data_IF_431192064580
#
_entry.id   IF_431192064580
#
_cell.length_a   1.000
_cell.length_b   1.000
_cell.length_c   1.000
_cell.angle_alpha   90.00
_cell.angle_beta   90.00
_cell.angle_gamma   90.00
#
_symmetry.space_group_name_H-M   'P 1'
#
loop_
_entity.id
_entity.type
_entity.pdbx_description
1 polymer ?
#
# COMPACT_ATOMS: atom_id res chain seq x y z
N UNK A 1 -11.48 7.43 -18.62
CA UNK A 1 -10.85 8.71 -18.69
C UNK A 1 -9.88 8.60 -19.24
N UNK A 2 -8.54 8.95 -20.06
CA UNK A 2 -7.37 8.99 -20.17
C UNK A 2 -6.68 9.39 -19.54
N UNK A 3 -7.26 10.83 -18.57
CA UNK A 3 -6.28 11.45 -17.25
C UNK A 3 -6.45 10.76 -16.36
N UNK A 4 -7.19 9.35 -16.23
CA UNK A 4 -7.47 8.50 -14.79
C UNK A 4 -5.52 8.52 -14.62
N UNK A 5 -5.21 8.57 -14.07
CA UNK A 5 -3.93 7.53 -13.07
C UNK A 5 -4.22 6.62 -11.75
N UNK A 6 -3.29 5.13 -11.95
CA UNK A 6 -3.33 4.56 -11.54
C UNK A 6 -1.89 4.22 -11.08
N UNK A 7 -1.96 3.32 -9.86
CA UNK A 7 -0.73 2.99 -9.20
C UNK A 7 -0.79 1.93 -9.11
N UNK A 8 0.18 1.01 -9.65
CA UNK A 8 0.25 -0.49 -9.07
C UNK A 8 0.79 -1.32 -7.93
N UNK A 9 0.35 -2.15 -7.18
CA UNK A 9 0.88 -2.60 -6.22
C UNK A 9 1.18 -4.22 -6.17
N UNK A 10 1.99 -4.94 -6.09
CA UNK A 10 2.21 -6.14 -6.45
C UNK A 10 2.72 -6.41 -4.69
N UNK A 11 2.10 -7.42 -3.97
CA UNK A 11 2.65 -8.68 -2.95
C UNK A 11 3.33 -7.64 -1.75
N UNK A 12 2.90 -6.43 -1.50
CA UNK A 12 3.24 -5.50 -0.65
C UNK A 12 4.42 -4.97 -1.42
N UNK A 13 4.98 -5.13 -2.56
CA UNK A 13 6.07 -3.87 -3.28
C UNK A 13 5.30 -2.87 -4.19
N UNK A 14 5.58 -1.78 -4.38
CA UNK A 14 5.71 -1.17 -5.33
C UNK A 14 5.82 -0.52 -6.64
N UNK A 15 5.02 -0.20 -7.69
CA UNK A 15 5.36 -0.16 -8.76
C UNK A 15 6.21 0.89 -9.43
N UNK A 16 8.07 0.72 -9.65
CA UNK A 16 8.73 1.96 -9.57
C UNK A 16 9.68 2.11 -10.80
N UNK A 17 10.07 3.23 -11.38
CA UNK A 17 11.38 2.99 -12.07
C UNK A 17 12.36 3.63 -11.71
N UNK A 18 13.70 3.49 -12.05
CA UNK A 18 14.51 4.27 -11.79
C UNK A 18 15.46 3.52 -10.48
N UNK A 19 16.65 3.22 -10.51
CA UNK A 19 17.35 2.60 -9.06
C UNK A 19 17.86 3.37 -8.59
N UNK A 20 18.67 4.30 -8.73
CA UNK A 20 19.37 5.43 -8.01
C UNK A 20 18.35 6.92 -7.64
N UNK A 21 17.15 6.83 -7.84
CA UNK A 21 15.88 7.96 -7.94
C UNK A 21 14.79 6.73 -8.44
N UNK A 22 13.94 6.62 -6.94
CA UNK A 22 12.95 5.77 -7.65
C UNK A 22 12.01 6.92 -7.74
N UNK A 23 10.76 6.69 -8.99
CA UNK A 23 9.77 7.59 -8.94
C UNK A 23 8.46 6.25 -9.39
N UNK A 24 6.75 6.61 -8.89
CA UNK A 24 6.11 6.07 -9.40
C UNK A 24 6.19 5.67 -10.68
N UNK A 25 6.02 4.19 -11.48
CA UNK A 25 5.12 4.32 -12.44
C UNK A 25 3.40 4.34 -12.47
N UNK A 26 3.23 5.57 -12.93
CA UNK A 26 1.61 6.15 -12.98
C UNK A 26 1.37 5.53 -15.11
N UNK A 27 0.50 4.43 -14.37
CA UNK A 27 -0.16 3.85 -15.76
C UNK A 27 -1.75 4.70 -15.92
N UNK A 28 -1.41 4.90 -17.53
CA UNK A 28 -2.64 5.72 -17.74
C UNK A 28 -3.53 4.81 -19.39
N UNK A 29 -4.74 5.20 -19.55
CA UNK A 29 -5.03 5.07 -20.65
C UNK A 29 -5.01 3.48 -21.11
N UNK A 30 -4.64 3.29 -22.49
CA UNK A 30 -4.25 1.84 -23.02
C UNK A 30 -2.90 0.71 -21.74
N UNK A 31 -2.20 1.83 -21.86
CA UNK A 31 -0.87 1.47 -20.66
C UNK A 31 -1.75 0.40 -19.35
N UNK A 32 -2.63 1.22 -18.76
CA UNK A 32 -3.87 0.57 -17.60
C UNK A 32 -4.49 -0.49 -17.94
N UNK A 33 -5.17 -1.01 -19.06
CA UNK A 33 -5.96 -1.66 -19.44
C UNK A 33 -5.77 -3.19 -18.94
N UNK A 34 -4.36 -3.73 -19.19
CA UNK A 34 -4.33 -5.02 -18.65
C UNK A 34 -4.50 -4.93 -17.71
N UNK A 35 -3.74 -3.82 -17.01
CA UNK A 35 -3.12 -4.06 -14.93
C UNK A 35 -4.79 -3.75 -14.55
N UNK A 36 -5.91 -3.36 -15.21
CA UNK A 36 -7.23 -2.94 -14.44
C UNK A 36 -8.08 -4.09 -14.46
N UNK A 37 -7.59 -4.76 -15.70
CA UNK A 37 -8.15 -5.74 -16.09
C UNK A 37 -8.18 -7.26 -14.79
N UNK A 38 -7.01 -7.23 -14.51
CA UNK A 38 -5.98 -8.46 -13.57
C UNK A 38 -6.16 -8.16 -12.48
N UNK A 39 -6.58 -6.60 -11.52
CA UNK A 39 -6.48 -6.18 -10.67
C UNK A 39 -7.30 -6.95 -9.44
N UNK A 40 -7.11 -7.22 -8.71
CA UNK A 40 -8.34 -8.00 -7.58
C UNK A 40 -9.22 -7.11 -6.31
N UNK A 41 -8.16 -5.62 -6.65
CA UNK A 41 -9.11 -4.69 -5.59
C UNK A 41 -8.26 -3.05 -7.04
N UNK A 42 -9.59 -2.44 -7.04
CA UNK A 42 -9.18 -0.90 -7.37
C UNK A 42 -9.96 0.16 -6.43
N UNK A 43 -9.00 0.88 -5.70
CA UNK A 43 -8.98 1.64 -4.89
C UNK A 43 -8.78 3.30 -5.40
N UNK A 44 -9.62 3.91 -5.07
CA UNK A 44 -9.59 5.30 -5.14
C UNK A 44 -8.93 5.86 -4.24
N UNK A 45 -7.98 6.64 -4.86
CA UNK A 45 -7.12 7.43 -3.81
C UNK A 45 -7.44 9.07 -3.57
N UNK A 46 -7.71 9.53 -4.50
CA UNK A 46 -8.60 10.81 -4.62
C UNK A 46 -8.16 11.61 -5.50
N UNK A 47 -8.48 12.96 -5.14
CA UNK A 47 -7.88 13.48 -6.55
C UNK A 47 -6.33 13.70 -6.65
N UNK A 48 -5.51 14.40 -7.85
CA UNK A 48 -4.05 15.36 -8.16
C UNK A 48 -4.95 16.31 -9.10
N UNK A 49 -5.17 17.17 -8.62
CA UNK A 49 -5.99 18.91 -9.51
C UNK A 49 -6.90 18.36 -9.57
N UNK A 50 -7.51 18.03 -11.09
CA UNK A 50 -8.67 17.10 -11.54
C UNK A 50 -8.76 16.01 -12.12
N UNK A 51 -7.75 14.92 -11.67
CA UNK A 51 -7.42 13.77 -11.80
C UNK A 51 -7.37 12.84 -11.25
N UNK A 52 -8.40 11.49 -11.57
CA UNK A 52 -8.37 10.77 -10.19
C UNK A 52 -7.19 10.15 -10.21
N UNK A 53 -7.13 9.85 -9.34
CA UNK A 53 -5.77 9.08 -9.37
C UNK A 53 -6.33 7.33 -8.40
N UNK A 54 -5.94 6.35 -8.88
CA UNK A 54 -6.27 4.64 -8.27
C UNK A 54 -5.59 4.08 -7.83
N UNK A 55 -5.27 3.12 -6.85
CA UNK A 55 -4.33 1.81 -6.67
C UNK A 55 -5.10 0.51 -7.12
N UNK A 56 -4.01 -0.20 -7.91
CA UNK A 56 -4.37 -1.49 -8.54
C UNK A 56 -3.90 -2.51 -7.40
N UNK A 57 -4.41 -3.64 -6.99
CA UNK A 57 -3.82 -4.61 -6.44
C UNK A 57 -3.86 -6.03 -7.05
N UNK A 58 -2.31 -5.63 -7.60
CA UNK A 58 -2.35 -7.21 -8.88
C UNK A 58 -1.55 -8.40 -7.75
N UNK A 59 -1.60 -8.37 -6.50
CA UNK A 59 -1.16 -9.22 -5.70
C UNK A 59 -1.58 -11.01 -5.84
N UNK A 60 -2.54 -11.07 -7.14
CA UNK A 60 -3.05 -12.26 -7.29
C UNK A 60 -2.14 -12.86 -8.38
N UNK A 61 -1.67 -11.63 -8.79
CA UNK A 61 -0.93 -12.45 -10.34
C UNK A 61 0.83 -13.12 -10.01
N UNK A 62 1.23 -13.85 -10.91
CA UNK A 62 2.43 -14.95 -10.94
C UNK A 62 3.52 -13.25 -11.20
N UNK A 63 4.86 -13.95 -10.65
CA UNK A 63 6.18 -12.83 -10.89
C UNK A 63 6.10 -12.68 -13.02
N UNK A 64 5.86 -13.72 -13.70
CA UNK A 64 6.30 -13.47 -14.79
C UNK A 64 4.72 -12.67 -15.55
N UNK A 65 3.96 -12.92 -14.60
CA UNK A 65 2.06 -12.05 -15.60
C UNK A 65 2.21 -10.40 -15.03
N UNK A 66 2.84 -10.70 -13.77
CA UNK A 66 2.59 -9.12 -13.15
C UNK A 66 3.82 -8.17 -13.84
N UNK A 67 4.31 -8.34 -14.44
CA UNK A 67 5.74 -7.17 -15.14
C UNK A 67 4.87 -7.57 -16.68
N UNK A 68 4.36 -8.14 -17.38
CA UNK A 68 3.44 -7.74 -18.53
C UNK A 68 1.76 -7.44 -18.15
N UNK A 69 1.83 -7.17 -16.85
CA UNK A 69 0.17 -6.77 -16.74
C UNK A 69 0.98 -4.90 -16.91
N UNK A 70 1.80 -4.68 -16.40
CA UNK A 70 2.08 -2.85 -16.32
C UNK A 70 3.44 -2.90 -17.61
N UNK A 71 3.32 -3.49 -18.35
CA UNK A 71 3.62 -3.40 -19.83
C UNK A 71 5.13 -3.41 -19.99
N UNK A 72 5.88 -4.44 -18.97
CA UNK A 72 6.90 -4.71 -18.64
C UNK A 72 8.16 -3.43 -18.62
N UNK A 73 7.76 -2.52 -17.68
CA UNK A 73 8.30 -0.76 -17.68
C UNK A 73 8.28 -1.00 -16.10
N UNK A 74 9.82 -0.79 -15.48
CA UNK A 74 9.91 -0.80 -14.19
C UNK A 74 9.98 -1.86 -13.32
N UNK A 75 10.00 -1.30 -12.00
CA UNK A 75 10.34 -2.81 -10.88
C UNK A 75 9.02 -2.86 -10.00
N UNK A 76 8.93 -3.95 -9.10
CA UNK A 76 8.15 -3.95 -8.32
C UNK A 76 9.59 -3.66 -6.89
N UNK A 77 9.01 -3.03 -5.99
CA UNK A 77 10.51 -2.79 -4.92
C UNK A 77 9.43 -2.26 -3.56
N UNK A 78 10.19 -2.77 -2.22
CA UNK A 78 9.53 -2.66 -0.94
C UNK A 78 9.91 -1.32 -0.86
N UNK A 79 8.85 -0.62 -0.31
CA UNK A 79 8.71 0.79 0.14
C UNK A 79 9.54 0.97 1.30
N UNK A 80 9.69 0.15 1.91
CA UNK A 80 10.24 0.11 3.04
C UNK A 80 11.79 0.80 2.80
N UNK A 81 12.42 -0.02 1.51
CA UNK A 81 13.94 0.35 1.16
C UNK A 81 13.98 1.58 0.00
N UNK A 82 12.74 1.47 -0.78
CA UNK A 82 13.17 2.93 -1.32
C UNK A 82 12.55 4.43 -0.73
N UNK A 83 11.96 4.15 0.01
CA UNK A 83 11.22 5.21 1.01
C UNK A 83 11.92 6.58 1.41
N UNK A 84 13.27 6.12 2.03
CA UNK A 84 14.02 7.48 1.95
C UNK A 84 14.90 7.89 0.49
N UNK A 85 14.54 7.69 -1.22
CA UNK A 85 14.68 7.74 -2.05
C UNK A 85 13.74 8.72 -2.90
N UNK A 86 12.63 8.61 -2.20
CA UNK A 86 11.39 9.12 -2.67
C UNK A 86 11.09 10.66 -2.68
N UNK A 87 10.83 11.24 -3.51
CA UNK A 87 10.36 12.59 -2.75
C UNK A 87 9.09 12.69 -1.50
N UNK A 88 8.41 13.27 -1.30
CA UNK A 88 7.58 13.26 -0.03
C UNK A 88 6.31 12.64 -0.82
N UNK A 89 5.74 13.58 -1.92
CA UNK A 89 4.69 13.02 -2.46
C UNK A 89 4.55 11.86 -2.95
N UNK A 90 5.71 11.44 -3.77
CA UNK A 90 5.37 9.80 -4.06
C UNK A 90 5.61 9.19 -2.97
N UNK A 91 6.43 9.22 -2.46
CA UNK A 91 6.72 8.50 -0.61
C UNK A 91 4.97 8.15 -0.17
N UNK A 92 3.98 9.73 -0.42
CA UNK A 92 2.87 9.08 0.67
C UNK A 92 2.01 8.47 -0.20
N UNK A 93 1.86 9.02 -1.89
CA UNK A 93 1.20 8.30 -2.65
C UNK A 93 1.27 6.51 -2.57
N UNK A 94 2.59 6.01 -2.58
CA UNK A 94 2.76 4.62 -2.61
C UNK A 94 2.74 4.01 -1.40
N UNK A 95 3.23 4.87 -0.11
CA UNK A 95 2.60 4.70 1.44
C UNK A 95 0.86 4.10 1.56
N UNK A 96 -0.08 5.27 1.00
CA UNK A 96 -1.23 5.12 1.00
C UNK A 96 -1.88 4.14 0.17
N UNK A 97 -1.24 4.00 -0.86
CA UNK A 97 -1.67 2.85 -1.88
C UNK A 97 -1.50 1.55 -1.65
N UNK A 98 -0.06 1.39 -0.92
CA UNK A 98 -0.14 -0.03 -0.10
C UNK A 98 -0.68 -0.19 1.04
N UNK A 99 -0.82 0.58 2.08
CA UNK A 99 -1.66 0.94 3.32
C UNK A 99 -2.97 0.21 3.07
N UNK A 100 -3.74 0.87 2.04
CA UNK A 100 -5.18 0.54 1.71
C UNK A 100 -5.43 -0.65 1.52
N UNK A 101 -4.59 -1.14 0.29
CA UNK A 101 -4.66 -2.70 -0.46
C UNK A 101 -4.01 -3.52 0.38
N UNK A 102 -3.41 -3.31 1.45
CA UNK A 102 -3.09 -4.51 2.42
C UNK A 102 -4.31 -4.57 3.31
N UNK A 103 -4.56 -3.66 3.48
CA UNK A 103 -6.15 -3.47 4.59
C UNK A 103 -6.73 -4.30 3.90
N UNK A 104 -7.53 -3.91 2.20
CA UNK A 104 -8.48 -5.20 1.27
C UNK A 104 -7.79 -6.41 2.34
N UNK A 105 -6.97 -6.95 1.39
CA UNK A 105 -6.71 -8.32 1.95
C UNK A 105 -6.75 -8.98 2.90
N UNK A 106 -6.55 -8.21 4.16
CA UNK A 106 -6.96 -8.69 5.19
C UNK A 106 -8.16 -8.52 5.77
N UNK A 107 -9.35 -8.14 4.87
CA UNK A 107 -10.73 -7.80 5.49
C UNK A 107 -11.62 -8.52 4.45
N UNK A 108 -11.39 -9.57 4.03
CA UNK A 108 -11.74 -10.27 2.41
C UNK A 108 -12.99 -10.90 3.10
N UNK A 109 -13.09 -10.89 4.89
CA UNK A 109 -14.33 -11.16 5.49
C UNK A 109 -14.22 -10.97 6.86
N UNK A 110 -15.95 -11.29 7.00
CA UNK A 110 -16.23 -10.26 8.34
C UNK A 110 -15.66 -10.47 9.17
N UNK A 111 -14.75 -10.13 10.65
CA UNK A 111 -14.71 -10.19 12.00
C UNK A 111 -15.88 -10.32 12.64
N UNK A 112 -16.84 -10.19 12.14
CA UNK A 112 -18.50 -10.22 13.31
C UNK A 112 -18.82 -12.02 12.93
N UNK A 113 -18.62 -12.08 11.93
CA UNK A 113 -19.59 -13.42 11.09
C UNK A 113 -19.18 -14.48 10.40
N UNK A 114 -17.50 -13.88 9.86
CA UNK A 114 -17.34 -14.86 8.58
C UNK A 114 -17.36 -14.77 7.16
N UNK A 115 -18.67 -14.38 7.51
CA UNK A 115 -19.02 -14.01 6.05
C UNK A 115 -18.12 -13.11 5.03
N UNK A 116 -18.14 -13.40 3.24
CA UNK A 116 -17.28 -12.47 2.61
C UNK A 116 -17.82 -10.93 3.14
N UNK A 117 -17.05 -10.05 2.53
CA UNK A 117 -17.06 -8.80 2.44
C UNK A 117 -17.21 -7.84 0.79
N UNK A 118 -17.56 -6.85 1.28
CA UNK A 118 -17.79 -6.57 -0.18
C UNK A 118 -16.88 -4.84 -0.41
N UNK A 119 -16.12 -3.82 -1.12
CA UNK A 119 -15.82 -2.71 -1.23
C UNK A 119 -16.79 -1.74 -1.34
N UNK A 120 -16.73 -0.85 -0.83
CA UNK A 120 -17.96 0.14 -1.26
C UNK A 120 -17.22 1.85 -1.02
N UNK A 121 -17.57 2.67 -1.52
CA UNK A 121 -17.20 4.38 -1.19
C UNK A 121 -15.65 4.23 -1.42
N UNK A 122 -15.46 3.69 -2.75
CA UNK A 122 -14.12 4.12 -3.75
C UNK A 122 -13.48 3.20 -2.78
N UNK A 123 -13.25 2.29 -2.11
CA UNK A 123 -12.42 1.45 -1.20
C UNK A 123 -11.83 1.69 -0.01
N UNK A 124 -12.90 2.64 0.86
CA UNK A 124 -12.47 3.23 2.18
C UNK A 124 -13.66 2.59 2.84
N UNK A 125 -14.38 1.63 2.68
CA UNK A 125 -15.14 0.57 3.67
C UNK A 125 -15.40 -0.87 2.74
N UNK A 126 -15.26 -1.80 3.35
CA UNK A 126 -15.73 -3.34 3.05
C UNK A 126 -17.51 -3.63 3.67
N UNK A 127 -18.06 -3.78 3.40
CA UNK A 127 -19.53 -4.25 3.94
C UNK A 127 -19.63 -5.98 4.24
N UNK A 128 -19.75 -6.22 5.09
CA UNK A 128 -20.31 -7.78 5.22
C UNK A 128 -21.50 -7.89 4.35
N UNK A 129 -21.66 -9.21 3.42
CA UNK A 129 -22.19 -9.54 2.42
C UNK A 129 -23.79 -9.94 2.92
N UNK A 130 -22.93 -10.73 4.08
CA UNK A 130 -24.69 -11.88 4.50
C UNK A 130 -25.71 -10.29 5.16
N UNK A 131 -26.91 -11.28 4.55
CA UNK A 131 -27.97 -9.88 4.53
C UNK A 131 -28.26 -9.76 6.42
N UNK A 132 -28.10 -10.29 7.63
CA UNK A 132 -28.49 -9.97 8.65
C UNK A 132 -27.08 -9.29 9.86
N UNK A 133 -26.10 -9.54 9.06
CA UNK A 133 -25.22 -8.98 9.73
C UNK A 133 -24.68 -7.43 9.24
N UNK A 134 -24.47 -7.07 8.02
CA UNK A 134 -24.01 -5.64 7.24
C UNK A 134 -23.41 -4.97 7.92
N UNK A 135 -22.06 -5.40 8.65
CA UNK A 135 -21.21 -4.71 9.07
C UNK A 135 -19.90 -4.18 8.50
N UNK A 136 -20.18 -3.01 8.60
CA UNK A 136 -19.09 -1.73 7.67
C UNK A 136 -17.51 -1.66 8.81
N UNK A 137 -16.61 -2.28 8.25
CA UNK A 137 -14.93 -2.33 7.64
C UNK A 137 -14.85 -1.01 7.50
N UNK A 138 -13.48 -0.07 8.62
CA UNK A 138 -12.90 0.71 8.16
C UNK A 138 -11.63 0.59 8.27
N UNK A 139 -10.76 0.80 7.35
CA UNK A 139 -8.77 1.61 7.55
C UNK A 139 -8.89 1.68 8.83
N UNK A 140 -7.83 1.28 9.66
CA UNK A 140 -7.53 1.73 11.01
C UNK A 140 -6.41 3.12 10.86
N UNK A 141 -6.48 4.03 11.62
CA UNK A 141 -5.15 4.60 11.86
C UNK A 141 -4.89 5.25 13.36
N UNK A 142 -4.61 3.97 13.57
CA UNK A 142 -4.17 4.33 15.31
C UNK A 142 -2.79 5.18 15.24
N UNK A 143 -2.63 6.07 16.01
CA UNK A 143 -1.39 7.06 16.52
C UNK A 143 -0.61 6.09 17.00
N UNK A 144 0.66 5.91 16.72
CA UNK A 144 1.86 5.49 17.12
C UNK A 144 2.79 6.79 17.63
N UNK A 145 3.43 6.17 19.04
CA UNK A 145 4.54 7.23 18.96
C UNK A 145 5.73 6.54 18.92
N UNK A 146 7.10 7.33 18.81
CA UNK A 146 8.59 6.72 18.64
C UNK A 146 9.40 7.53 19.82
N UNK A 147 9.60 6.96 20.90
CA UNK A 147 9.98 7.55 22.01
C UNK A 147 11.67 7.13 22.49
N UNK A 148 12.47 8.25 22.41
CA UNK A 148 13.88 8.21 23.23
C UNK A 148 13.58 8.16 24.43
N UNK A 149 14.16 7.21 25.23
CA UNK A 149 14.15 7.70 26.77
C UNK A 149 15.81 7.69 27.01
N UNK A 150 15.97 8.85 27.69
CA UNK A 150 17.60 8.66 28.10
C UNK A 150 17.64 9.44 29.58
N UNK A 151 18.77 9.52 29.84
CA UNK A 151 19.16 10.12 31.45
C UNK A 151 19.14 11.34 31.30
N UNK A 152 18.87 12.72 30.56
CA UNK A 152 19.69 13.62 30.27
C UNK A 152 21.21 13.64 30.07
N UNK A 153 21.50 12.99 30.06
CA UNK A 153 23.28 13.02 29.36
C UNK A 153 23.23 12.06 28.39
N UNK A 154 24.71 11.52 28.24
CA UNK A 154 24.88 10.97 27.39
C UNK A 154 24.18 9.23 26.59
N UNK A 155 23.46 9.28 27.59
CA UNK A 155 22.94 7.09 27.52
C UNK A 155 21.43 7.45 27.19
N UNK A 156 21.37 6.66 26.01
CA UNK A 156 19.77 5.94 25.84
C UNK A 156 19.54 4.46 25.82
N UNK A 157 18.21 4.58 25.97
CA UNK A 157 17.67 2.97 26.23
C UNK A 157 17.30 2.51 24.33
N UNK A 158 18.16 1.98 24.17
CA UNK A 158 17.91 1.12 22.59
C UNK A 158 17.55 -0.24 22.75
N UNK A 159 16.06 -0.90 22.01
CA UNK A 159 16.14 -1.90 21.90
C UNK A 159 16.44 -2.76 20.86
N UNK A 160 16.61 -4.39 20.73
CA UNK A 160 17.01 -4.94 19.79
C UNK A 160 15.89 -6.36 19.44
N UNK A 161 15.28 -6.71 18.81
CA UNK A 161 14.86 -8.17 18.40
C UNK A 161 15.78 -8.81 17.67
N UNK A 162 15.49 -10.38 18.34
CA UNK A 162 16.27 -11.34 17.40
C UNK A 162 15.92 -11.01 15.80
N UNK A 163 14.84 -10.57 15.49
CA UNK A 163 14.79 -10.42 13.94
C UNK A 163 15.63 -9.44 13.09
N UNK A 164 16.18 -8.61 13.66
CA UNK A 164 16.95 -7.61 13.32
C UNK A 164 18.42 -7.72 13.06
N UNK A 165 18.62 -7.12 11.68
CA UNK A 165 20.04 -7.06 11.44
C UNK A 165 21.47 -7.05 12.48
N UNK A 166 22.55 -8.04 12.59
CA UNK A 166 22.85 -7.75 13.55
C UNK A 166 24.05 -5.87 13.47
N UNK A 167 23.82 -5.75 14.99
CA UNK A 167 24.12 -4.10 15.01
C UNK A 167 22.98 -3.02 14.86
N UNK A 168 21.93 -3.43 14.39
CA UNK A 168 20.61 -2.58 14.35
C UNK A 168 19.97 -2.49 15.77
N UNK A 169 19.68 -1.59 15.95
CA UNK A 169 19.26 -1.39 17.66
C UNK A 169 17.86 -0.20 16.97
N UNK A 170 16.96 0.05 18.09
CA UNK A 170 16.13 1.04 17.88
C UNK A 170 15.25 1.61 18.63
N UNK A 171 14.62 2.71 19.06
CA UNK A 171 14.23 3.28 19.96
C UNK A 171 12.47 2.42 20.28
N UNK A 172 11.88 2.77 21.61
CA UNK A 172 10.99 2.23 21.80
C UNK A 172 9.70 2.79 20.99
N UNK A 173 8.93 2.24 20.55
CA UNK A 173 7.85 2.47 19.68
C UNK A 173 6.23 1.39 20.08
N UNK A 174 5.43 2.25 20.12
CA UNK A 174 3.76 2.01 20.72
C UNK A 174 2.84 2.79 20.22
#
# INVERSE_FOLDING_TARGET
DPATAFVAVWQDSSHVTGVDSPQPVVLRGEDASLALELAEEVVFLGLDGERAVFALDLSGLADSEVLDAVGNRGTFQDLRRIGPQLDRADGALLAYARAVLRWHRGHRFCGRCGAPTAAKDGGHVRICTRANCGVSHHPRTDPAVIMLVHDGGEHCVLGRQPRHPSGMHTVLAG
#
